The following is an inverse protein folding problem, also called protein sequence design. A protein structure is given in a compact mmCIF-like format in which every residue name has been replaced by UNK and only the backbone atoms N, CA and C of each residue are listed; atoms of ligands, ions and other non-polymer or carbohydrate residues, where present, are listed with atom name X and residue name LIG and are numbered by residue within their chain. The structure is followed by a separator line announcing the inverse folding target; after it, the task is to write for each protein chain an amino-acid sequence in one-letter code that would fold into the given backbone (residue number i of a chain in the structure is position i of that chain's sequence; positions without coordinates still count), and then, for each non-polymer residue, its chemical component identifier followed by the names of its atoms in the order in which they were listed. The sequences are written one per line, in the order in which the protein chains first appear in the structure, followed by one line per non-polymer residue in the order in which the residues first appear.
data_IF_498326187222
#
_entry.id   IF_498326187222
#
_cell.length_a   1.000
_cell.length_b   1.000
_cell.length_c   1.000
_cell.angle_alpha   90.00
_cell.angle_beta   90.00
_cell.angle_gamma   90.00
#
_symmetry.space_group_name_H-M   'P 1'
#
loop_
_entity.id
_entity.type
_entity.pdbx_description
1 polymer ?
#
# COMPACT_ATOMS: atom_id res chain seq x y z
N UNK A 1 12.32 1.31 -19.37
CA UNK A 1 12.06 2.67 -18.41
C UNK A 1 10.66 2.76 -18.15
N UNK A 2 9.64 2.79 -18.79
CA UNK A 2 8.33 3.17 -18.51
C UNK A 2 7.75 2.71 -18.28
N UNK A 3 7.73 0.87 -17.64
CA UNK A 3 7.59 0.39 -16.90
C UNK A 3 8.11 0.14 -15.28
N UNK A 4 9.49 0.68 -14.87
CA UNK A 4 9.56 1.57 -13.73
C UNK A 4 9.01 2.44 -13.35
N UNK A 5 8.61 3.46 -14.35
CA UNK A 5 8.17 4.83 -13.61
C UNK A 5 6.44 4.46 -13.41
N UNK A 6 5.94 3.54 -14.13
CA UNK A 6 4.75 3.09 -13.46
C UNK A 6 4.54 2.13 -12.49
N UNK A 7 5.44 1.26 -12.22
CA UNK A 7 5.78 0.62 -10.77
C UNK A 7 6.01 1.36 -10.12
N UNK A 8 6.64 2.53 -9.79
CA UNK A 8 6.76 3.83 -8.71
C UNK A 8 5.52 4.48 -8.61
N UNK A 9 5.11 4.68 -9.56
CA UNK A 9 3.58 6.03 -9.40
C UNK A 9 2.58 4.96 -8.71
N UNK A 10 2.23 3.56 -9.25
CA UNK A 10 1.64 2.36 -8.80
C UNK A 10 1.87 2.10 -7.01
N UNK A 11 2.88 1.74 -6.47
CA UNK A 11 3.07 2.10 -5.30
C UNK A 11 3.07 3.57 -4.46
N UNK A 12 3.32 4.56 -5.05
CA UNK A 12 3.22 5.79 -4.26
C UNK A 12 1.43 5.96 -4.40
N UNK A 13 0.81 5.67 -5.22
CA UNK A 13 -0.78 5.63 -5.13
C UNK A 13 -1.11 4.78 -4.23
N UNK A 14 -0.98 3.52 -4.34
CA UNK A 14 -1.17 2.13 -3.34
C UNK A 14 -0.78 2.71 -1.78
N UNK A 15 0.28 2.65 -1.57
CA UNK A 15 0.48 3.50 -0.21
C UNK A 15 -0.11 4.78 0.37
N UNK A 16 -0.06 5.85 -0.63
CA UNK A 16 -1.19 7.16 -0.45
C UNK A 16 -2.63 6.85 -0.17
N UNK A 17 -3.29 6.20 -1.11
CA UNK A 17 -4.37 5.68 -0.91
C UNK A 17 -4.87 4.36 0.01
N UNK A 18 -3.92 3.89 0.85
CA UNK A 18 -4.25 2.80 2.07
C UNK A 18 -4.31 4.17 3.16
N UNK A 19 -3.10 4.73 3.02
CA UNK A 19 -2.90 5.74 4.29
C UNK A 19 -4.16 7.07 4.28
N UNK A 20 -4.03 7.18 3.36
CA UNK A 20 -5.78 8.42 3.57
C UNK A 20 -7.40 7.35 3.49
N UNK A 21 -7.00 6.38 2.90
CA UNK A 21 -8.15 5.42 3.29
C UNK A 21 -8.21 5.27 5.17
N UNK A 22 -7.35 4.87 5.83
CA UNK A 22 -7.28 4.13 7.00
C UNK A 22 -7.36 5.86 7.68
N UNK A 23 -7.20 7.08 7.56
CA UNK A 23 -7.45 8.76 7.78
C UNK A 23 -8.56 9.06 7.58
N UNK A 24 -9.44 8.59 6.31
CA UNK A 24 -10.65 8.90 6.41
C UNK A 24 -12.16 8.35 7.01
N UNK A 25 -11.37 6.75 7.24
CA UNK A 25 -11.94 5.72 8.26
C UNK A 25 -12.15 6.39 9.27
N UNK A 26 -11.00 6.46 9.64
CA UNK A 26 -11.03 6.91 11.55
C UNK A 26 -11.74 8.32 11.63
N UNK A 27 -12.15 8.83 10.72
CA UNK A 27 -13.30 9.53 10.99
C UNK A 27 -14.80 9.30 10.83
N UNK A 28 -14.37 8.39 9.70
CA UNK A 28 -15.92 7.39 9.76
C UNK A 28 -16.54 6.76 10.28
N UNK A 29 -17.22 7.02 11.53
CA UNK A 29 -17.51 5.80 12.66
C UNK A 29 -18.85 5.82 11.91
N UNK A 30 -19.05 4.68 12.02
CA UNK A 30 -20.39 4.22 11.95
C UNK A 30 -20.82 4.09 12.96
N UNK A 31 -21.90 4.71 13.28
CA UNK A 31 -22.66 5.69 14.28
C UNK A 31 -24.06 4.83 13.98
N UNK A 32 -24.33 3.48 14.29
CA UNK A 32 -25.54 2.73 14.27
C UNK A 32 -26.42 3.11 15.59
N UNK A 33 -27.08 4.49 14.92
CA UNK A 33 -27.97 4.97 15.90
C UNK A 33 -29.35 4.62 15.39
N UNK A 34 -30.04 3.39 16.79
CA UNK A 34 -31.71 3.45 16.86
C UNK A 34 -32.55 2.74 15.39
N UNK A 35 -32.07 2.87 14.20
CA UNK A 35 -32.70 2.37 12.82
C UNK A 35 -32.11 2.96 11.77
N UNK A 36 -31.09 3.80 11.59
CA UNK A 36 -30.22 4.71 10.44
C UNK A 36 -29.15 4.41 10.53
N UNK A 37 -28.41 3.72 9.23
CA UNK A 37 -26.80 3.46 8.86
C UNK A 37 -26.34 4.86 8.45
N UNK A 38 -25.89 5.75 9.43
CA UNK A 38 -25.02 7.02 9.02
C UNK A 38 -23.56 7.16 8.70
N UNK A 39 -23.33 7.31 7.58
CA UNK A 39 -22.27 6.91 6.90
C UNK A 39 -21.32 8.32 6.61
N UNK A 40 -20.59 8.59 7.47
CA UNK A 40 -19.68 10.05 7.92
C UNK A 40 -18.86 9.50 6.88
N UNK A 41 -19.12 9.39 5.31
CA UNK A 41 -18.21 9.28 4.08
C UNK A 41 -17.24 10.70 3.86
N UNK A 42 -16.36 10.79 4.52
CA UNK A 42 -15.16 12.26 4.61
C UNK A 42 -14.40 12.18 3.00
N UNK A 43 -14.60 13.11 2.22
CA UNK A 43 -14.03 13.57 1.24
C UNK A 43 -12.85 12.57 1.19
N UNK A 44 -11.96 12.26 2.09
CA UNK A 44 -10.61 11.84 2.06
C UNK A 44 -10.45 10.08 2.18
N UNK A 45 -12.12 9.83 2.42
CA UNK A 45 -11.95 8.29 1.97
C UNK A 45 -12.25 8.33 0.45
N UNK A 46 -12.98 8.93 0.22
CA UNK A 46 -12.97 8.82 -1.24
C UNK A 46 -12.20 9.14 -2.09
N UNK A 47 -11.14 10.05 -1.44
CA UNK A 47 -10.46 10.30 -2.64
C UNK A 47 -8.93 9.15 -2.62
N UNK A 48 -8.98 8.51 -0.67
CA UNK A 48 -8.23 7.30 -1.08
C UNK A 48 -8.88 6.08 -1.71
N UNK A 49 -9.76 5.56 -1.85
CA UNK A 49 -10.78 4.50 -2.17
C UNK A 49 -10.09 4.68 -4.05
N UNK A 50 -10.91 6.24 -4.35
CA UNK A 50 -10.04 6.51 -5.90
C UNK A 50 -8.73 6.11 -6.11
N UNK A 51 -7.63 6.80 -5.37
CA UNK A 51 -6.51 6.35 -5.36
C UNK A 51 -5.88 5.17 -5.56
N UNK A 52 -6.42 4.39 -4.27
CA UNK A 52 -6.49 3.18 -4.60
C UNK A 52 -6.73 1.73 -6.16
N UNK A 53 -7.97 2.32 -6.19
CA UNK A 53 -8.63 1.71 -7.27
C UNK A 53 -7.73 2.27 -8.88
N UNK A 54 -7.14 3.26 -8.44
CA UNK A 54 -6.16 3.71 -9.81
C UNK A 54 -4.82 3.28 -9.54
N UNK A 55 -4.50 2.66 -8.76
CA UNK A 55 -3.19 1.68 -8.31
C UNK A 55 -3.38 0.19 -9.03
N UNK A 56 -4.84 0.03 -8.90
CA UNK A 56 -4.97 -1.31 -9.26
C UNK A 56 -5.20 -1.55 -10.19
N UNK A 57 -5.28 -0.94 -11.30
CA UNK A 57 -5.71 -0.48 -13.13
C UNK A 57 -4.23 -0.57 -13.39
N UNK A 58 -3.55 0.26 -12.18
CA UNK A 58 -1.72 0.03 -13.47
C UNK A 58 -1.07 -1.03 -12.43
N UNK A 59 -1.11 -1.85 -11.46
CA UNK A 59 -0.69 -3.22 -11.18
C UNK A 59 -1.16 -4.20 -12.19
N UNK A 60 -2.66 -4.41 -12.90
CA UNK A 60 -3.23 -5.02 -13.89
C UNK A 60 -2.16 -5.13 -14.68
N UNK A 61 -1.84 -3.54 -15.43
CA UNK A 61 -0.52 -3.51 -16.33
C UNK A 61 0.52 -4.06 -16.94
N UNK A 62 0.95 -3.79 -15.06
CA UNK A 62 2.30 -4.27 -14.59
C UNK A 62 2.56 -5.83 -14.65
N UNK A 63 1.71 -6.41 -14.24
CA UNK A 63 1.10 -8.03 -13.88
C UNK A 63 1.49 -8.05 -15.53
N UNK A 64 0.58 -7.81 -16.00
CA UNK A 64 0.08 -8.65 -17.95
C UNK A 64 1.80 -8.13 -18.30
N UNK A 65 3.02 -7.42 -18.20
CA UNK A 65 4.23 -7.73 -18.65
C UNK A 65 4.97 -8.34 -17.84
N UNK A 66 4.89 -8.77 -16.78
CA UNK A 66 5.89 -9.24 -15.71
C UNK A 66 5.84 -10.40 -15.26
N UNK A 67 7.07 -11.09 -14.71
CA UNK A 67 6.60 -12.51 -13.76
C UNK A 67 5.99 -11.77 -12.70
N UNK A 68 4.59 -12.39 -12.50
CA UNK A 68 3.88 -12.54 -11.09
C UNK A 68 5.09 -12.97 -10.14
N UNK A 69 5.51 -14.17 -10.03
CA UNK A 69 6.64 -14.59 -9.10
C UNK A 69 7.63 -13.79 -8.36
N UNK A 70 7.99 -12.70 -9.48
CA UNK A 70 9.01 -11.43 -9.14
C UNK A 70 8.42 -10.10 -9.06
N UNK A 71 7.39 -9.61 -9.62
CA UNK A 71 6.87 -8.13 -9.59
C UNK A 71 6.03 -8.59 -7.84
N UNK A 72 5.07 -9.28 -7.57
CA UNK A 72 4.52 -9.67 -6.94
C UNK A 72 5.51 -9.20 -5.44
N UNK A 73 6.12 -10.15 -4.77
CA UNK A 73 6.81 -9.93 -3.83
C UNK A 73 7.72 -8.41 -3.88
N UNK A 74 8.03 -7.91 -4.99
CA UNK A 74 8.71 -6.64 -5.11
C UNK A 74 7.42 -5.25 -4.24
N UNK A 75 6.58 -5.70 -5.11
CA UNK A 75 5.68 -4.09 -5.05
C UNK A 75 4.83 -5.12 -3.61
N UNK A 76 4.83 -6.29 -2.81
CA UNK A 76 4.03 -6.08 -1.15
C UNK A 76 5.31 -5.68 -0.57
N UNK A 77 6.74 -6.01 -0.96
CA UNK A 77 8.08 -4.99 -0.29
C UNK A 77 7.76 -3.17 -0.11
N UNK A 78 7.82 -2.83 -1.84
CA UNK A 78 8.18 -1.44 -1.46
C UNK A 78 6.30 -0.52 -1.08
N UNK A 79 5.55 -1.49 -1.22
CA UNK A 79 4.99 -0.46 -0.79
C UNK A 79 4.29 -0.65 1.20
N UNK A 80 4.72 -1.89 1.50
CA UNK A 80 4.61 -2.29 2.71
C UNK A 80 5.86 -0.64 3.56
N UNK A 81 6.60 -0.82 2.72
CA UNK A 81 7.92 0.14 3.00
C UNK A 81 6.85 1.51 3.09
N UNK A 82 6.30 1.97 1.82
CA UNK A 82 6.08 3.44 2.05
C UNK A 82 4.57 3.65 3.11
N UNK A 83 3.46 2.36 2.99
CA UNK A 83 2.59 2.66 3.92
C UNK A 83 2.96 2.49 5.01
N UNK A 84 4.31 2.03 5.89
CA UNK A 84 5.25 2.40 7.28
C UNK A 84 5.34 3.51 6.86
N UNK A 85 5.85 4.28 6.45
CA UNK A 85 6.84 5.32 6.38
C UNK A 85 5.12 6.55 6.50
N UNK A 86 4.16 6.37 5.23
CA UNK A 86 3.02 6.78 5.64
C UNK A 86 2.46 6.74 6.71
N UNK A 87 2.23 5.73 7.25
CA UNK A 87 1.04 5.56 8.87
C UNK A 87 2.39 5.92 10.06
N UNK A 88 3.68 5.90 9.91
CA UNK A 88 4.48 7.15 10.79
C UNK A 88 4.47 8.44 10.77
N UNK A 89 4.10 8.81 9.25
CA UNK A 89 4.50 10.17 9.81
C UNK A 89 2.94 10.83 9.82
N UNK A 90 1.48 10.03 8.94
CA UNK A 90 0.22 10.82 9.08
C UNK A 90 -0.68 10.41 9.58
N UNK A 91 -0.51 9.17 10.21
CA UNK A 91 -1.45 8.15 11.30
C UNK A 91 -0.64 8.41 12.80
N UNK A 92 0.28 8.99 12.75
CA UNK A 92 1.11 8.90 14.26
C UNK A 92 1.41 7.82 15.41
N UNK A 93 1.26 6.42 13.95
CA UNK A 93 0.92 5.39 14.83
C UNK A 93 2.70 4.83 15.72
N UNK A 94 2.54 4.42 16.82
CA UNK A 94 3.85 4.29 17.84
C UNK A 94 4.11 3.32 16.75
N UNK A 95 5.50 3.53 16.29
CA UNK A 95 5.89 2.58 15.54
C UNK A 95 6.81 1.59 17.10
N UNK A 96 6.13 0.50 17.24
CA UNK A 96 6.87 -0.20 18.13
C UNK A 96 8.62 -0.68 17.52
N UNK A 97 9.53 -1.20 17.82
CA UNK A 97 10.91 -1.70 17.68
C UNK A 97 10.52 -2.90 16.99
N UNK A 98 9.69 -3.74 17.10
CA UNK A 98 9.30 -5.29 16.26
C UNK A 98 8.78 -5.14 15.15
N UNK A 99 8.35 -3.80 14.91
CA UNK A 99 7.71 -3.52 13.59
C UNK A 99 9.12 -3.41 12.51
N UNK A 100 9.63 -2.51 12.98
CA UNK A 100 11.14 -2.40 12.51
C UNK A 100 11.90 -3.11 12.12
N UNK A 101 11.86 -4.24 13.28
CA UNK A 101 12.70 -5.75 12.92
C UNK A 101 11.57 -6.51 12.02
N UNK A 102 10.75 -6.41 11.69
CA UNK A 102 9.41 -7.44 10.71
C UNK A 102 10.04 -6.75 9.18
N UNK A 103 10.22 -5.16 9.42
CA UNK A 103 10.11 -4.54 8.11
C UNK A 103 11.75 -5.14 7.48
N UNK A 104 12.81 -4.83 8.23
CA UNK A 104 14.34 -5.52 8.07
C UNK A 104 13.92 -6.91 7.57
N UNK A 105 13.13 -7.62 8.13
CA UNK A 105 13.23 -9.10 7.67
C UNK A 105 12.45 -9.04 6.44
N UNK A 106 11.25 -8.60 5.85
CA UNK A 106 10.61 -8.65 4.34
C UNK A 106 11.81 -7.90 3.52
N UNK A 107 12.59 -6.80 4.00
CA UNK A 107 13.51 -5.93 3.06
C UNK A 107 14.75 -7.03 2.39
N UNK A 108 14.77 -8.01 3.75
CA UNK A 108 16.17 -9.61 3.51
C UNK A 108 15.72 -10.13 3.13
N UNK A 109 13.83 -10.64 2.56
CA UNK A 109 13.35 -11.59 1.72
C UNK A 109 13.67 -10.74 0.66
N UNK A 110 13.17 -10.04 0.43
CA UNK A 110 13.24 -9.52 -0.74
C UNK A 110 14.58 -9.29 -1.69
N UNK A 111 15.54 -9.26 -0.60
CA UNK A 111 16.71 -9.36 -1.45
C UNK A 111 17.59 -10.64 -2.08
N UNK A 112 17.01 -11.80 -0.93
CA UNK A 112 17.08 -13.17 -1.36
C UNK A 112 16.23 -13.21 -2.81
N UNK A 113 14.80 -13.36 -2.37
CA UNK A 113 14.32 -13.31 -3.77
C UNK A 113 14.83 -13.05 -5.18
N UNK A 114 15.17 -11.72 -5.01
CA UNK A 114 15.85 -10.97 -6.02
C UNK A 114 17.46 -11.50 -6.43
N UNK A 115 17.91 -11.89 -5.44
CA UNK A 115 19.47 -12.71 -5.74
C UNK A 115 18.94 -14.24 -6.42
N UNK A 116 18.32 -14.84 -6.23
CA UNK A 116 17.84 -16.28 -6.75
C UNK A 116 17.56 -16.09 -7.97
N UNK A 117 17.30 -14.67 -8.78
CA UNK A 117 17.01 -15.16 -9.87
C UNK A 117 18.08 -14.47 -11.09
N UNK A 118 19.33 -13.99 -10.50
CA UNK A 118 20.72 -13.97 -11.17
C UNK A 118 21.07 -15.32 -11.32
N UNK A 119 20.66 -16.38 -11.40
CA UNK A 119 21.28 -17.44 -12.15
C UNK A 119 19.66 -18.59 -12.90
N UNK A 120 19.13 -18.28 -13.97
CA UNK A 120 19.28 -18.61 -15.16
C UNK A 120 19.00 -18.07 -16.20
#
# INVERSE_FOLDING_TARGET
MTLVVLFAVYALLSAGGLVLFKLGGQGAGLRVDGGGLSLQVGWKLIAGVLCYLCSFLLWLYIVSRTQLTFALPLSVGIVNVLVFLGSAKFLGEQITPLKIAGLVVIVIGLFLLSAGQKGS
#
